data_IF_466412068922
#
_entry.id   IF_466412068922
#
_cell.length_a   1.000
_cell.length_b   1.000
_cell.length_c   1.000
_cell.angle_alpha   90.00
_cell.angle_beta   90.00
_cell.angle_gamma   90.00
#
_symmetry.space_group_name_H-M   'P 1'
#
loop_
_entity.id
_entity.type
_entity.pdbx_description
1 polymer ?
#
# COMPACT_ATOMS: atom_id res chain seq x y z
N UNK A 1 -7.79 2.67 -35.13
CA UNK A 1 -7.65 2.66 -33.79
C UNK A 1 -7.84 1.51 -33.02
N UNK A 2 -7.18 0.69 -32.16
CA UNK A 2 -7.67 0.08 -31.08
C UNK A 2 -7.88 0.44 -30.17
N UNK A 3 -9.69 0.23 -30.02
CA UNK A 3 -10.09 0.72 -28.79
C UNK A 3 -9.45 -0.30 -27.23
N UNK A 4 -8.58 0.54 -26.54
CA UNK A 4 -8.22 -0.28 -25.30
C UNK A 4 -9.73 0.11 -24.72
N UNK A 5 -9.57 -1.87 -24.57
CA UNK A 5 -10.78 -1.77 -23.19
C UNK A 5 -10.35 -1.25 -22.36
N UNK A 6 -11.97 -0.68 -21.84
CA UNK A 6 -12.07 -0.45 -20.19
C UNK A 6 -11.02 -1.04 -18.93
N UNK A 7 -10.48 -0.26 -18.21
CA UNK A 7 -10.18 -1.61 -17.27
C UNK A 7 -11.30 -1.53 -16.23
N UNK A 8 -11.22 -3.09 -15.56
CA UNK A 8 -12.20 -3.18 -14.80
C UNK A 8 -11.70 -3.22 -12.98
N UNK A 9 -12.70 -2.98 -12.21
CA UNK A 9 -12.62 -2.76 -10.47
C UNK A 9 -11.77 -4.47 -10.66
N UNK A 10 -11.68 -5.52 -10.73
CA UNK A 10 -11.08 -7.23 -10.48
C UNK A 10 -9.71 -6.88 -11.39
N UNK A 11 -9.52 -6.44 -12.31
CA UNK A 11 -8.16 -6.13 -12.67
C UNK A 11 -7.70 -4.86 -12.12
N UNK A 12 -7.97 -4.02 -11.49
CA UNK A 12 -7.41 -2.87 -10.71
C UNK A 12 -7.07 -3.12 -8.97
N UNK A 13 -7.39 -4.40 -8.74
CA UNK A 13 -7.57 -4.61 -7.26
C UNK A 13 -7.04 -6.34 -6.90
N UNK A 14 -6.46 -6.85 -8.44
CA UNK A 14 -5.15 -7.35 -8.56
C UNK A 14 -3.73 -7.27 -7.68
N UNK A 15 -3.61 -7.81 -6.43
CA UNK A 15 -2.06 -7.39 -6.07
C UNK A 15 -1.51 -7.82 -7.03
N UNK A 16 -0.28 -6.76 -7.03
CA UNK A 16 0.82 -6.95 -7.15
C UNK A 16 1.94 -5.70 -6.93
N UNK A 17 2.90 -6.40 -6.73
CA UNK A 17 4.45 -5.79 -6.32
C UNK A 17 4.87 -4.90 -7.88
N UNK A 18 4.57 -5.73 -9.00
CA UNK A 18 5.41 -5.00 -10.66
C UNK A 18 4.71 -4.32 -10.60
N UNK A 19 3.68 -4.05 -11.20
CA UNK A 19 2.71 -3.39 -11.92
C UNK A 19 2.56 -1.94 -12.01
N UNK A 20 3.22 -1.17 -10.63
CA UNK A 20 3.57 0.07 -10.80
C UNK A 20 4.55 0.73 -11.68
N UNK A 21 5.69 -0.07 -12.10
CA UNK A 21 6.83 0.18 -13.43
C UNK A 21 6.14 0.08 -14.62
N UNK A 22 5.37 -1.07 -14.57
CA UNK A 22 4.88 -1.30 -16.20
C UNK A 22 3.97 -0.25 -16.80
N UNK A 23 3.83 0.75 -15.85
CA UNK A 23 2.83 2.33 -16.80
C UNK A 23 3.60 3.17 -16.97
N UNK A 24 4.94 3.08 -16.62
CA UNK A 24 5.67 4.11 -16.77
C UNK A 24 6.40 3.94 -18.09
N UNK A 25 6.89 2.96 -18.72
CA UNK A 25 6.93 2.29 -19.87
C UNK A 25 6.60 3.14 -20.97
N UNK A 26 5.05 3.11 -21.02
CA UNK A 26 4.58 3.90 -21.86
C UNK A 26 4.07 5.34 -22.53
N UNK A 27 4.93 5.66 -21.37
CA UNK A 27 5.27 7.00 -21.37
C UNK A 27 6.32 7.61 -21.49
N UNK A 28 7.32 7.03 -21.74
CA UNK A 28 8.59 7.38 -22.30
C UNK A 28 9.57 6.77 -23.18
N UNK A 29 8.57 6.47 -24.01
CA UNK A 29 8.50 6.13 -25.51
C UNK A 29 8.98 7.43 -26.42
N UNK A 30 10.06 8.27 -25.76
CA UNK A 30 11.11 9.11 -26.23
C UNK A 30 12.25 9.61 -25.80
N UNK A 31 12.98 8.89 -25.46
CA UNK A 31 14.47 9.02 -25.43
C UNK A 31 15.54 7.99 -25.73
N UNK A 32 16.54 8.85 -26.46
CA UNK A 32 17.17 7.92 -27.67
C UNK A 32 18.66 7.19 -25.81
N UNK A 33 19.00 6.21 -27.00
CA UNK A 33 20.05 5.33 -26.05
C UNK A 33 21.41 6.07 -26.25
N UNK A 34 22.49 5.71 -24.98
CA UNK A 34 23.42 5.40 -25.22
C UNK A 34 24.37 4.66 -24.21
N UNK A 35 24.96 3.41 -24.48
CA UNK A 35 25.47 2.58 -23.86
C UNK A 35 27.07 2.86 -23.32
N UNK A 36 27.35 2.62 -22.50
CA UNK A 36 28.97 2.67 -21.36
C UNK A 36 28.88 1.86 -20.73
N UNK A 37 30.32 0.82 -21.27
CA UNK A 37 30.94 -0.15 -20.18
C UNK A 37 31.51 0.44 -19.08
N UNK A 38 31.80 -0.37 -18.18
CA UNK A 38 32.87 -0.91 -17.46
C UNK A 38 32.68 -1.00 -16.12
N UNK A 39 33.46 -2.49 -15.33
CA UNK A 39 33.56 -3.27 -14.65
C UNK A 39 34.19 -2.72 -13.26
N UNK A 40 34.06 -2.83 -11.95
CA UNK A 40 34.57 -3.79 -11.29
C UNK A 40 34.54 -4.50 -9.89
N UNK A 41 34.63 -5.35 -9.37
CA UNK A 41 34.16 -5.60 -7.78
C UNK A 41 35.21 -5.26 -7.40
N UNK A 42 34.38 -5.11 -5.60
CA UNK A 42 35.30 -5.28 -4.63
C UNK A 42 34.20 -5.54 -3.50
N UNK A 43 34.69 -7.09 -2.92
CA UNK A 43 34.15 -7.13 -1.45
C UNK A 43 33.77 -6.34 -0.58
N UNK A 44 33.42 -6.46 0.24
CA UNK A 44 33.37 -6.41 1.63
C UNK A 44 31.81 -6.83 2.41
N UNK A 45 32.21 -8.20 3.55
CA UNK A 45 31.82 -8.74 4.26
C UNK A 45 30.45 -7.79 5.41
N UNK A 46 29.46 -8.22 5.46
CA UNK A 46 28.94 -8.04 6.59
C UNK A 46 27.74 -9.40 6.49
N UNK A 47 28.08 -10.39 6.42
CA UNK A 47 27.35 -11.45 6.79
C UNK A 47 26.85 -11.73 7.98
N UNK A 48 26.21 -11.09 8.51
CA UNK A 48 25.31 -11.98 10.08
C UNK A 48 24.27 -11.64 10.05
N UNK A 49 23.42 -12.59 9.17
CA UNK A 49 21.79 -13.01 8.96
C UNK A 49 21.88 -13.93 9.39
N UNK A 50 22.07 -14.36 10.68
CA UNK A 50 22.40 -15.84 11.39
C UNK A 50 20.71 -15.19 12.31
N UNK A 51 19.97 -16.27 11.49
CA UNK A 51 18.39 -16.31 11.57
C UNK A 51 18.69 -17.14 13.26
N UNK A 52 18.45 -16.50 13.96
CA UNK A 52 18.15 -17.07 15.64
C UNK A 52 17.20 -18.08 15.37
N UNK A 53 17.54 -19.67 15.61
CA UNK A 53 16.53 -20.51 15.85
C UNK A 53 15.51 -20.46 17.43
N UNK A 54 15.03 -18.69 17.41
CA UNK A 54 14.29 -18.41 18.44
C UNK A 54 12.88 -18.31 17.64
N UNK A 55 12.30 -19.14 18.23
CA UNK A 55 10.76 -18.99 17.98
C UNK A 55 9.82 -19.20 19.60
N UNK A 56 9.43 -18.19 19.69
CA UNK A 56 8.21 -18.48 20.97
C UNK A 56 7.37 -19.39 20.67
N UNK A 57 6.59 -20.00 22.32
CA UNK A 57 6.16 -20.75 22.47
C UNK A 57 4.76 -20.54 22.10
N UNK A 58 3.91 -21.27 21.46
CA UNK A 58 2.59 -21.56 21.44
C UNK A 58 1.62 -20.62 22.69
N UNK A 59 0.86 -19.52 21.97
CA UNK A 59 0.05 -19.60 23.39
C UNK A 59 -0.56 -20.76 23.81
N UNK A 60 -0.97 -20.13 25.17
CA UNK A 60 -1.10 -21.05 26.47
C UNK A 60 -2.73 -20.78 26.51
N UNK A 61 -3.82 -19.68 25.98
CA UNK A 61 -5.19 -20.04 26.18
C UNK A 61 -5.38 -18.51 24.83
N UNK A 62 -6.45 -18.48 24.73
CA UNK A 62 -7.66 -17.80 23.61
C UNK A 62 -6.60 -16.21 24.17
N UNK A 63 -6.94 -15.99 25.13
CA UNK A 63 -6.23 -14.77 25.50
C UNK A 63 -5.23 -14.31 24.78
N UNK A 64 -4.37 -15.25 25.21
CA UNK A 64 -2.54 -15.09 25.05
C UNK A 64 -2.85 -14.72 22.86
N UNK A 65 -3.32 -15.83 22.58
CA UNK A 65 -3.80 -15.85 21.22
C UNK A 65 -4.31 -14.56 20.48
N UNK A 66 -5.36 -13.93 21.45
CA UNK A 66 -5.22 -12.20 20.86
C UNK A 66 -4.42 -11.58 21.06
N UNK A 67 -3.59 -11.76 22.29
CA UNK A 67 -2.15 -10.81 21.92
C UNK A 67 -2.24 -11.31 21.25
N UNK A 68 -1.22 -12.22 20.60
CA UNK A 68 -0.52 -11.82 19.54
C UNK A 68 -1.10 -11.47 18.23
N UNK A 69 -2.64 -12.28 17.87
CA UNK A 69 -3.08 -11.52 16.90
C UNK A 69 -3.64 -9.80 16.76
N UNK A 70 -3.15 -9.36 17.71
CA UNK A 70 -3.89 -7.99 18.19
C UNK A 70 -3.69 -6.70 16.80
N UNK A 71 -2.34 -7.08 16.36
CA UNK A 71 -1.93 -6.35 15.39
C UNK A 71 -2.34 -6.48 13.94
N UNK A 72 -2.17 -7.77 13.61
CA UNK A 72 -2.70 -8.13 12.27
C UNK A 72 -4.49 -7.44 12.45
N UNK A 73 -4.99 -7.73 13.69
CA UNK A 73 -6.32 -7.66 13.61
C UNK A 73 -6.51 -6.48 13.11
N UNK A 74 -5.84 -5.71 14.00
CA UNK A 74 -6.07 -4.16 14.08
C UNK A 74 -6.19 -3.62 12.61
N UNK A 75 -5.09 -4.22 11.87
CA UNK A 75 -4.29 -3.70 10.40
C UNK A 75 -5.46 -4.52 9.77
N UNK A 76 -5.94 -4.83 9.29
CA UNK A 76 -7.12 -5.48 8.92
C UNK A 76 -8.08 -4.82 9.01
N UNK A 77 -8.39 -4.04 10.16
CA UNK A 77 -9.73 -3.43 10.58
C UNK A 77 -9.59 -2.56 9.36
N UNK A 78 -8.30 -1.08 9.38
CA UNK A 78 -8.48 -0.14 8.63
C UNK A 78 -7.90 -0.39 7.26
N UNK A 79 -7.47 -1.69 6.59
CA UNK A 79 -7.25 -2.43 5.43
C UNK A 79 -8.26 -2.91 4.90
N UNK A 80 -9.37 -3.37 5.27
CA UNK A 80 -10.71 -3.84 4.88
C UNK A 80 -11.66 -1.91 4.68
N UNK A 81 -11.56 -1.03 5.31
CA UNK A 81 -12.15 -0.02 5.53
C UNK A 81 -11.48 0.69 3.87
N UNK A 82 -10.19 0.46 3.74
CA UNK A 82 -9.36 1.23 2.43
C UNK A 82 -9.77 -0.43 1.42
N UNK A 83 -10.05 -0.77 1.28
CA UNK A 83 -10.40 -1.80 0.03
C UNK A 83 -11.50 -1.48 -0.08
N UNK A 84 -12.60 -1.23 0.91
CA UNK A 84 -14.52 -1.01 0.50
C UNK A 84 -14.56 0.01 0.28
N UNK A 85 -13.90 1.22 0.46
CA UNK A 85 -13.96 2.66 0.22
C UNK A 85 -13.26 2.99 -1.08
N UNK A 86 -12.18 2.28 -1.65
CA UNK A 86 -11.82 1.85 -2.72
C UNK A 86 -12.68 1.54 -3.84
N UNK A 87 -13.17 0.42 -4.03
CA UNK A 87 -14.58 -0.19 -4.53
C UNK A 87 -15.60 0.77 -4.58
N UNK A 88 -15.77 1.29 -3.79
CA UNK A 88 -17.06 2.21 -3.58
C UNK A 88 -16.56 3.89 -4.32
N UNK A 89 -15.62 4.22 -4.42
CA UNK A 89 -15.19 5.22 -5.19
C UNK A 89 -15.27 4.78 -6.35
N UNK A 90 -14.49 3.89 -7.44
CA UNK A 90 -14.62 3.44 -8.57
C UNK A 90 -15.99 3.30 -8.82
N UNK A 91 -16.88 2.20 -8.12
CA UNK A 91 -18.34 2.16 -8.80
C UNK A 91 -19.65 3.02 -8.61
N UNK A 92 -19.23 4.06 -8.16
CA UNK A 92 -19.56 5.74 -7.80
C UNK A 92 -19.29 6.81 -8.82
N UNK A 93 -17.89 6.58 -9.35
CA UNK A 93 -17.62 7.45 -10.42
C UNK A 93 -18.12 7.24 -11.53
N UNK A 94 -18.92 6.05 -11.82
CA UNK A 94 -19.17 5.77 -13.32
C UNK A 94 -20.80 6.34 -12.93
N UNK A 95 -21.93 6.68 -12.40
CA UNK A 95 -22.71 7.09 -12.08
C UNK A 95 -23.36 8.19 -11.35
N UNK A 96 -22.13 9.11 -10.46
CA UNK A 96 -22.28 9.71 -10.00
C UNK A 96 -23.03 11.63 -10.97
N UNK A 97 -24.18 11.96 -10.50
CA UNK A 97 -24.78 13.12 -10.93
C UNK A 97 -23.93 14.35 -10.94
N UNK A 98 -24.20 14.93 -12.01
CA UNK A 98 -23.87 16.41 -11.53
C UNK A 98 -23.97 17.03 -10.61
N UNK A 99 -24.99 16.76 -9.68
CA UNK A 99 -25.99 17.11 -8.59
C UNK A 99 -25.04 17.03 -7.47
N UNK A 100 -24.62 15.33 -7.50
CA UNK A 100 -24.08 14.73 -6.35
C UNK A 100 -22.68 14.62 -6.63
N UNK A 101 -22.09 15.73 -7.51
CA UNK A 101 -20.57 15.72 -8.32
C UNK A 101 -19.49 16.23 -6.52
N UNK A 102 -20.00 17.63 -5.77
CA UNK A 102 -19.60 17.49 -5.12
C UNK A 102 -19.44 16.43 -3.86
N UNK A 103 -20.20 15.94 -3.72
CA UNK A 103 -20.38 15.19 -2.31
C UNK A 103 -19.66 13.92 -2.66
N UNK A 104 -19.91 13.65 -3.98
CA UNK A 104 -18.65 12.01 -4.22
C UNK A 104 -17.07 12.74 -4.49
N UNK A 105 -17.28 13.81 -4.69
CA UNK A 105 -15.62 14.17 -4.73
C UNK A 105 -15.17 14.21 -3.10
N UNK A 106 -15.81 15.13 -2.34
CA UNK A 106 -15.47 14.91 -0.69
C UNK A 106 -15.38 13.47 -0.42
N UNK A 107 -16.23 12.54 -0.74
CA UNK A 107 -16.20 11.49 -0.23
C UNK A 107 -14.77 10.67 -0.82
N UNK A 108 -14.64 11.05 -1.91
CA UNK A 108 -13.28 9.81 -2.98
C UNK A 108 -12.06 10.79 -2.30
N UNK A 109 -11.73 12.03 -1.50
CA UNK A 109 -11.35 12.78 -0.60
C UNK A 109 -10.81 12.45 0.75
N UNK A 110 -11.81 11.88 0.85
CA UNK A 110 -11.69 11.09 2.00
C UNK A 110 -10.80 10.06 2.10
N UNK A 111 -10.93 8.94 1.42
CA UNK A 111 -10.19 8.09 0.96
C UNK A 111 -8.48 8.08 1.05
N UNK A 112 -7.96 9.00 0.29
CA UNK A 112 -6.66 9.64 0.60
C UNK A 112 -5.81 10.10 1.95
N UNK A 113 -6.76 10.92 2.92
CA UNK A 113 -6.60 11.44 3.75
C UNK A 113 -6.57 10.77 4.70
N UNK A 114 -7.51 9.45 4.83
CA UNK A 114 -7.16 8.38 5.71
C UNK A 114 -6.32 7.42 5.79
N UNK A 115 -5.56 7.20 4.12
CA UNK A 115 -4.49 6.65 4.10
C UNK A 115 -3.69 6.63 4.05
N UNK A 116 -2.99 8.48 4.30
CA UNK A 116 -2.11 9.18 4.23
C UNK A 116 -1.80 9.07 6.08
N UNK A 117 -2.99 9.55 6.68
CA UNK A 117 -2.88 9.50 8.25
C UNK A 117 -2.68 8.45 8.97
N UNK A 118 -2.76 7.25 8.28
CA UNK A 118 -2.60 5.74 8.32
C UNK A 118 -1.21 5.43 8.31
N UNK A 119 -0.79 5.67 6.98
CA UNK A 119 0.61 5.56 6.78
C UNK A 119 1.47 6.22 7.49
N UNK A 120 0.91 7.28 7.60
CA UNK A 120 1.97 8.22 8.54
C UNK A 120 2.55 7.91 10.10
N UNK A 121 0.94 7.32 10.97
CA UNK A 121 1.06 6.76 11.80
C UNK A 121 2.42 5.52 11.59
N UNK A 122 2.01 4.58 10.88
CA UNK A 122 3.16 3.44 10.65
C UNK A 122 4.30 3.86 10.32
N UNK A 123 4.71 5.00 9.27
CA UNK A 123 6.15 5.40 9.22
C UNK A 123 6.83 5.94 10.65
N UNK A 124 6.05 6.76 11.63
CA UNK A 124 6.21 7.66 12.38
C UNK A 124 6.92 6.89 13.73
N UNK A 125 5.45 6.08 13.99
CA UNK A 125 5.60 5.27 15.33
C UNK A 125 5.88 3.83 15.07
N UNK A 126 5.06 3.03 14.32
CA UNK A 126 5.00 1.73 14.24
C UNK A 126 6.27 1.26 13.68
N UNK A 127 6.36 1.32 12.62
CA UNK A 127 7.38 0.45 11.37
C UNK A 127 8.79 0.82 12.23
N UNK A 128 9.32 2.07 12.75
CA UNK A 128 10.54 1.92 13.31
C UNK A 128 10.72 1.36 15.00
N UNK A 129 10.14 0.37 15.04
CA UNK A 129 9.76 -0.36 16.24
C UNK A 129 9.75 -1.62 15.84
N UNK A 130 9.27 -1.89 14.66
CA UNK A 130 9.25 -3.22 14.20
C UNK A 130 10.14 -3.80 13.38
N UNK A 131 10.85 -2.53 13.16
CA UNK A 131 12.22 -2.88 11.73
C UNK A 131 13.35 -2.99 13.03
N UNK A 132 13.68 -3.34 14.20
CA UNK A 132 14.50 -3.43 15.12
C UNK A 132 15.15 -4.88 14.53
N UNK A 133 13.85 -5.63 14.34
CA UNK A 133 14.11 -7.17 14.33
C UNK A 133 13.24 -8.24 12.95
N UNK A 134 12.03 -6.70 12.78
CA UNK A 134 11.35 -7.03 11.29
C UNK A 134 12.52 -6.96 9.97
N UNK A 135 13.26 -7.28 9.32
CA UNK A 135 13.66 -6.21 8.67
C UNK A 135 12.68 -6.20 6.89
N UNK A 136 11.52 -6.55 7.23
CA UNK A 136 10.12 -6.65 6.34
C UNK A 136 9.97 -5.00 6.45
N UNK A 137 9.98 -4.38 7.37
CA UNK A 137 9.85 -3.21 7.82
C UNK A 137 10.75 -2.40 7.93
N UNK A 138 11.85 -2.46 7.40
CA UNK A 138 12.86 -1.20 6.75
C UNK A 138 13.31 -1.58 5.48
N UNK A 139 12.90 -2.00 4.55
CA UNK A 139 12.39 -1.97 3.65
C UNK A 139 11.03 -2.16 2.62
N UNK A 140 10.93 -3.19 2.51
CA UNK A 140 9.66 -3.56 1.73
C UNK A 140 8.26 -3.01 2.05
N UNK A 141 7.86 -2.96 3.07
CA UNK A 141 6.72 -1.81 3.32
C UNK A 141 6.76 -0.96 3.36
N UNK A 142 8.57 -0.04 3.46
CA UNK A 142 8.55 1.63 3.17
C UNK A 142 8.48 1.58 1.55
N UNK A 143 9.00 0.99 1.10
CA UNK A 143 9.05 0.60 -0.69
C UNK A 143 7.85 0.83 -1.38
N UNK A 144 6.93 -0.20 -0.75
CA UNK A 144 5.35 -0.16 -0.91
C UNK A 144 4.83 0.92 -0.82
N UNK A 145 4.56 2.02 0.56
CA UNK A 145 4.57 3.23 0.89
C UNK A 145 4.98 4.58 -0.07
N UNK A 146 6.37 4.31 -0.76
CA UNK A 146 6.28 5.07 -1.41
C UNK A 146 5.15 5.27 -2.57
N UNK A 147 5.55 4.22 -3.31
CA UNK A 147 4.98 3.95 -4.59
C UNK A 147 3.60 4.41 -4.30
N UNK A 148 2.87 4.07 -3.57
CA UNK A 148 1.40 4.10 -2.87
C UNK A 148 1.27 5.81 -2.60
N UNK A 149 2.02 6.16 -1.70
CA UNK A 149 1.79 8.05 -1.80
C UNK A 149 2.31 9.08 -2.83
N UNK A 150 3.00 8.17 -4.11
CA UNK A 150 3.25 8.73 -5.27
C UNK A 150 2.09 8.34 -6.47
N UNK A 151 0.69 7.43 -6.01
CA UNK A 151 -0.16 6.88 -6.23
C UNK A 151 -1.08 8.19 -5.89
N UNK A 152 -1.31 8.18 -4.46
CA UNK A 152 -1.92 9.48 -3.66
C UNK A 152 -1.94 10.46 -4.54
N UNK A 153 -0.69 10.98 -4.28
CA UNK A 153 -0.54 12.38 -4.67
C UNK A 153 -1.37 12.66 -6.10
N UNK A 154 -1.10 11.90 -6.86
CA UNK A 154 -1.92 12.13 -8.54
C UNK A 154 -3.07 11.85 -8.40
N UNK A 155 -3.91 11.26 -7.42
CA UNK A 155 -5.23 10.85 -7.24
C UNK A 155 -5.65 12.36 -6.73
N UNK A 156 -5.05 12.64 -5.30
CA UNK A 156 -5.41 14.24 -4.47
C UNK A 156 -5.50 15.38 -5.66
N UNK A 157 -4.47 15.01 -6.08
CA UNK A 157 -4.34 16.61 -7.03
C UNK A 157 -5.33 16.41 -8.34
N UNK A 158 -5.93 14.90 -9.02
CA UNK A 158 -6.80 14.98 -9.60
C UNK A 158 -8.37 15.51 -9.26
N UNK A 159 -8.27 15.13 -7.76
CA UNK A 159 -9.82 15.37 -7.16
C UNK A 159 -9.82 17.15 -7.09
N UNK A 160 -8.66 17.30 -6.21
CA UNK A 160 -8.79 18.59 -6.16
C UNK A 160 -9.19 19.72 -7.37
N UNK A 161 -8.54 19.20 -8.47
CA UNK A 161 -8.69 19.83 -9.68
C UNK A 161 -10.06 19.85 -10.68
N UNK A 162 -10.71 18.42 -10.30
CA UNK A 162 -12.39 18.56 -10.59
C UNK A 162 -13.01 19.18 -9.51
N UNK A 163 -12.75 19.39 -8.13
CA UNK A 163 -13.29 19.99 -7.47
C UNK A 163 -13.59 21.60 -7.66
N UNK A 164 -12.14 22.03 -8.66
CA UNK A 164 -12.20 23.62 -8.63
C UNK A 164 -12.87 23.54 -9.95
N UNK A 165 -12.84 22.55 -10.84
CA UNK A 165 -13.73 22.92 -12.25
C UNK A 165 -14.64 21.54 -12.58
N UNK A 166 -15.78 21.65 -11.73
CA UNK A 166 -16.51 20.25 -11.90
C UNK A 166 -16.77 19.77 -13.38
N UNK A 167 -16.68 20.57 -14.76
CA UNK A 167 -17.28 20.45 -15.32
C UNK A 167 -15.83 19.63 -16.64
N UNK A 168 -14.74 19.59 -15.65
CA UNK A 168 -13.52 18.77 -16.02
C UNK A 168 -13.85 17.83 -15.72
N UNK A 169 -14.56 16.98 -14.78
CA UNK A 169 -14.46 15.24 -14.09
C UNK A 169 -14.60 14.37 -14.89
N UNK A 170 -14.18 13.60 -15.08
CA UNK A 170 -13.98 12.68 -16.22
C UNK A 170 -13.79 11.02 -15.25
N UNK A 171 -15.20 10.44 -15.11
CA UNK A 171 -14.70 8.89 -14.52
C UNK A 171 -13.76 8.30 -15.11
N UNK A 172 -13.62 8.23 -16.36
CA UNK A 172 -12.06 7.19 -16.88
C UNK A 172 -11.17 7.67 -16.36
N UNK A 173 -11.26 9.01 -16.46
CA UNK A 173 -9.45 9.53 -15.89
C UNK A 173 -9.38 9.76 -14.16
N UNK A 174 -10.65 9.22 -13.30
CA UNK A 174 -10.30 9.23 -12.31
C UNK A 174 -9.82 7.08 -11.92
N UNK A 175 -10.43 6.47 -12.53
CA UNK A 175 -10.66 5.19 -12.40
C UNK A 175 -8.97 4.69 -13.28
N UNK A 176 -8.69 5.62 -14.36
CA UNK A 176 -7.19 5.65 -14.57
C UNK A 176 -6.28 5.82 -13.15
N UNK A 177 -6.72 6.62 -12.67
CA UNK A 177 -5.39 6.90 -11.54
C UNK A 177 -5.39 6.26 -10.61
N UNK A 178 -6.87 5.35 -10.36
CA UNK A 178 -6.80 4.23 -9.58
C UNK A 178 -5.97 3.30 -10.33
N UNK A 179 -6.17 2.64 -11.34
CA UNK A 179 -5.89 1.43 -11.93
C UNK A 179 -4.54 1.74 -11.89
N UNK A 180 -3.79 2.51 -11.76
CA UNK A 180 -2.11 2.81 -11.58
C UNK A 180 -1.50 2.34 -9.98
N UNK A 181 -2.89 2.52 -8.97
CA UNK A 181 -2.34 2.97 -7.13
C UNK A 181 -2.31 1.42 -7.01
N UNK A 182 -3.88 1.13 -8.00
CA UNK A 182 -4.52 -0.17 -7.14
C UNK A 182 -3.85 -1.60 -6.74
N UNK A 183 -2.81 -1.75 -7.51
CA UNK A 183 -2.03 -3.09 -7.81
C UNK A 183 -1.11 -3.05 -6.55
N UNK A 184 -0.03 -2.34 -6.25
CA UNK A 184 0.62 -1.80 -5.32
C UNK A 184 -0.56 -1.89 -3.98
N UNK A 185 -1.11 -0.99 -4.02
CA UNK A 185 -2.21 -0.78 -3.14
C UNK A 185 -2.45 -1.84 -2.36
N UNK A 186 -3.11 -3.09 -3.42
CA UNK A 186 -3.71 -4.11 -2.58
C UNK A 186 -2.90 -5.14 -2.28
N UNK A 187 -1.58 -5.09 -3.10
CA UNK A 187 -0.73 -6.29 -2.76
C UNK A 187 -0.19 -5.60 -1.13
N UNK A 188 0.40 -4.49 -0.94
CA UNK A 188 0.57 -3.74 0.56
C UNK A 188 -0.18 -3.99 1.24
N UNK A 189 -1.50 -3.98 1.42
CA UNK A 189 -2.19 -4.08 2.25
C UNK A 189 -2.61 -5.96 2.69
N UNK A 190 -2.45 -6.49 2.10
CA UNK A 190 -2.02 -8.26 1.85
C UNK A 190 -1.12 -8.28 2.74
N UNK A 191 -0.07 -8.35 2.25
CA UNK A 191 1.35 -8.46 2.53
C UNK A 191 1.71 -7.81 4.25
N UNK A 192 1.53 -6.82 4.39
CA UNK A 192 1.77 -6.12 5.90
C UNK A 192 0.99 -6.82 6.96
N UNK A 193 -0.47 -7.23 6.63
CA UNK A 193 -0.92 -7.94 7.53
C UNK A 193 -0.54 -9.75 7.75
N UNK A 194 -0.22 -9.99 6.56
CA UNK A 194 0.38 -11.26 6.64
C UNK A 194 1.88 -11.29 7.39
N UNK A 195 2.56 -10.26 7.37
CA UNK A 195 3.70 -10.20 7.83
C UNK A 195 3.68 -9.85 9.86
N UNK A 196 2.65 -8.88 10.08
CA UNK A 196 2.17 -8.52 11.41
C UNK A 196 0.93 -10.18 11.90
N UNK A 197 0.96 -11.53 11.17
CA UNK A 197 0.21 -12.62 11.78
C UNK A 197 0.93 -12.78 12.66
N UNK A 198 0.67 -13.62 13.95
CA UNK A 198 1.44 -14.46 15.33
C UNK A 198 1.97 -15.52 14.72
N UNK A 199 2.56 -16.25 13.68
CA UNK A 199 3.13 -17.17 13.52
C UNK A 199 4.36 -16.46 12.78
N UNK A 200 4.39 -15.18 12.19
CA UNK A 200 5.76 -14.43 12.01
C UNK A 200 6.34 -13.67 13.29
N UNK A 201 5.69 -12.74 14.30
CA UNK A 201 6.11 -11.99 15.24
C UNK A 201 6.30 -12.88 16.31
N UNK A 202 6.31 -14.33 16.41
CA UNK A 202 6.65 -15.33 17.56
C UNK A 202 7.76 -15.94 17.03
N UNK A 203 8.44 -15.33 15.58
CA UNK A 203 9.83 -15.60 14.90
C UNK A 203 11.11 -14.52 15.80
N UNK A 204 10.60 -13.44 16.05
CA UNK A 204 11.24 -12.13 16.61
C UNK A 204 11.16 -11.95 18.30
N UNK A 205 9.72 -12.02 18.10
CA UNK A 205 9.25 -11.12 19.74
C UNK A 205 8.71 -12.61 20.54
N UNK A 206 8.90 -12.34 22.15
CA UNK A 206 8.08 -12.62 23.30
C UNK A 206 6.72 -12.23 22.94
N UNK A 207 6.02 -12.83 23.87
CA UNK A 207 4.60 -12.28 24.36
C UNK A 207 4.31 -10.82 24.97
N UNK A 208 5.45 -10.63 26.14
CA UNK A 208 5.68 -9.58 26.77
C UNK A 208 6.12 -8.28 25.72
N UNK A 209 6.92 -9.14 24.58
CA UNK A 209 7.18 -7.67 24.29
C UNK A 209 6.37 -7.25 22.94
N UNK A 210 5.43 -8.39 22.46
CA UNK A 210 4.24 -7.88 21.28
C UNK A 210 3.60 -7.37 22.42
N UNK A 211 2.99 -7.46 23.82
CA UNK A 211 2.15 -6.41 24.05
C UNK A 211 2.54 -5.17 25.15
N UNK A 212 3.73 -4.90 24.70
CA UNK A 212 4.25 -3.18 24.50
C UNK A 212 4.61 -2.49 23.01
N UNK A 213 4.09 -3.51 21.79
CA UNK A 213 4.74 -2.72 20.56
C UNK A 213 3.32 -1.62 20.66
N UNK A 214 3.66 -0.55 19.64
CA UNK A 214 2.72 0.61 19.84
C UNK A 214 1.88 -0.19 18.26
N UNK A 215 1.01 0.49 18.80
CA UNK A 215 -0.70 0.24 17.82
C UNK A 215 -1.56 1.36 17.52
#
# INVERSE_FOLDING_TARGET
>A
MAATTPLTLAQVITPSREACNALKVNSNSSRSTRMSKSSRSRTNDDDNSSCSDFVSPPPRNSTEQREWDRMSTRMNMFHTHFRQTFANVWRMSEKVSPDELQDFLDYAEEFVHHLEGHHGIEERYIFPVLAKKMPEFREEHLEEHEQIHAGMDRYQDYIRAARATPTAFSPEKLREIMGLMGPILFYHLDAEVETLKADNLKRYYTLDEVRRLPM
#
